data_IF_432880818048
#
_entry.id   IF_432880818048
#
_cell.length_a   1.000
_cell.length_b   1.000
_cell.length_c   1.000
_cell.angle_alpha   90.00
_cell.angle_beta   90.00
_cell.angle_gamma   90.00
#
_symmetry.space_group_name_H-M   'P 1'
#
loop_
_entity.id
_entity.type
_entity.pdbx_description
1 polymer ?
#
# COMPACT_ATOMS: atom_id res chain seq x y z
N UNK A 1 -27.88 -4.18 -20.93
CA UNK A 1 -27.15 -3.42 -20.09
C UNK A 1 -27.09 -1.70 -20.90
N UNK A 2 -27.64 -0.71 -20.79
CA UNK A 2 -27.57 0.34 -21.35
C UNK A 2 -26.87 1.12 -22.27
N UNK A 3 -26.34 1.76 -23.02
CA UNK A 3 -25.01 2.27 -23.73
C UNK A 3 -24.34 3.37 -22.81
N UNK A 4 -25.12 3.79 -22.27
CA UNK A 4 -24.52 4.73 -21.54
C UNK A 4 -23.70 4.39 -20.06
N UNK A 5 -24.16 3.09 -19.23
CA UNK A 5 -23.42 2.63 -18.73
C UNK A 5 -22.28 1.72 -19.00
N UNK A 6 -21.88 1.16 -20.54
CA UNK A 6 -21.24 0.92 -20.90
C UNK A 6 -19.97 1.73 -21.04
N UNK A 7 -20.46 2.93 -21.25
CA UNK A 7 -19.30 4.34 -21.68
C UNK A 7 -18.99 4.60 -20.61
N UNK A 8 -19.75 4.83 -19.61
CA UNK A 8 -18.92 5.07 -18.10
C UNK A 8 -18.26 3.99 -17.45
N UNK A 9 -18.57 2.82 -17.69
CA UNK A 9 -17.37 2.21 -17.05
C UNK A 9 -16.07 1.88 -18.18
N UNK A 10 -16.45 1.90 -19.00
CA UNK A 10 -15.20 1.99 -20.02
C UNK A 10 -14.08 3.32 -19.56
N UNK A 11 -14.65 4.18 -19.25
CA UNK A 11 -13.95 5.73 -18.49
C UNK A 11 -13.20 5.17 -17.49
N UNK A 12 -14.11 4.40 -16.84
CA UNK A 12 -13.79 4.47 -14.68
C UNK A 12 -12.51 3.42 -15.19
N UNK A 13 -12.53 2.16 -16.54
CA UNK A 13 -11.04 1.28 -16.26
C UNK A 13 -10.16 2.19 -16.64
N UNK A 14 -10.43 3.06 -17.44
CA UNK A 14 -9.01 3.89 -18.27
C UNK A 14 -8.64 4.24 -17.47
N UNK A 15 -9.21 5.40 -16.46
CA UNK A 15 -9.39 6.38 -15.68
C UNK A 15 -8.14 5.06 -14.38
N UNK A 16 -8.87 3.98 -14.20
CA UNK A 16 -7.94 3.17 -13.30
C UNK A 16 -6.61 2.61 -13.47
N UNK A 17 -6.25 2.30 -15.09
CA UNK A 17 -5.18 1.77 -15.65
C UNK A 17 -4.70 3.15 -15.73
N UNK A 18 -5.04 4.22 -16.04
CA UNK A 18 -3.91 5.35 -15.92
C UNK A 18 -3.14 5.84 -14.77
N UNK A 19 -3.96 5.64 -13.80
CA UNK A 19 -3.79 5.26 -12.36
C UNK A 19 -2.16 4.40 -12.42
N UNK A 20 -2.52 3.43 -12.60
CA UNK A 20 -1.32 2.41 -12.38
C UNK A 20 -0.45 2.55 -13.28
N UNK A 21 -0.69 2.77 -14.71
CA UNK A 21 0.71 3.44 -15.26
C UNK A 21 1.26 4.51 -15.01
N UNK A 22 0.26 5.36 -14.29
CA UNK A 22 1.19 6.63 -13.88
C UNK A 22 1.91 6.42 -12.44
N UNK A 23 1.68 5.07 -11.45
CA UNK A 23 1.95 4.87 -10.68
C UNK A 23 3.59 3.83 -10.46
N UNK A 24 3.73 3.32 -11.90
CA UNK A 24 4.74 2.18 -12.31
C UNK A 24 5.85 3.36 -12.65
N UNK A 25 5.72 4.34 -13.70
CA UNK A 25 6.56 5.16 -14.07
C UNK A 25 7.13 6.14 -13.51
N UNK A 26 5.97 6.82 -12.23
CA UNK A 26 6.86 7.61 -10.91
C UNK A 26 7.59 6.62 -9.89
N UNK A 27 7.07 5.37 -9.88
CA UNK A 27 7.73 4.63 -8.57
C UNK A 27 9.27 4.26 -9.19
N UNK A 28 9.33 3.88 -10.68
CA UNK A 28 10.67 3.87 -11.23
C UNK A 28 11.54 4.89 -11.46
N UNK A 29 10.97 6.38 -12.07
CA UNK A 29 11.69 7.10 -11.59
C UNK A 29 12.47 7.62 -10.01
N UNK A 30 11.39 7.23 -8.86
CA UNK A 30 11.82 7.78 -7.94
C UNK A 30 12.96 6.72 -7.39
N UNK A 31 12.98 5.34 -7.78
CA UNK A 31 13.88 4.07 -7.48
C UNK A 31 15.24 4.17 -8.54
N UNK A 32 14.72 4.77 -9.23
CA UNK A 32 16.60 5.37 -10.25
C UNK A 32 17.08 6.53 -9.61
N UNK A 33 16.28 7.26 -8.55
CA UNK A 33 17.07 8.68 -8.12
C UNK A 33 18.37 8.22 -7.64
N UNK A 34 18.83 8.92 -6.37
CA UNK A 34 20.33 8.89 -6.39
C UNK A 34 20.30 8.65 -4.50
N UNK A 35 20.85 7.32 -4.05
CA UNK A 35 19.98 7.03 -2.82
C UNK A 35 21.84 7.24 -1.75
N UNK A 36 22.18 8.67 -1.89
CA UNK A 36 23.66 8.89 -1.43
C UNK A 36 24.43 8.31 -1.30
N UNK A 37 25.21 8.27 -0.04
CA UNK A 37 26.64 7.94 0.44
C UNK A 37 26.26 6.72 0.45
N UNK A 38 27.78 5.86 0.74
CA UNK A 38 27.27 4.48 0.87
C UNK A 38 26.86 4.14 2.63
N UNK A 39 27.14 5.18 3.55
CA UNK A 39 26.49 4.91 4.85
C UNK A 39 24.84 5.27 5.14
N UNK A 40 24.91 5.98 4.04
CA UNK A 40 23.18 6.36 4.07
C UNK A 40 22.53 4.89 3.62
N UNK A 41 23.28 4.14 2.37
CA UNK A 41 22.78 3.22 1.85
C UNK A 41 22.88 1.98 2.81
N UNK A 42 23.98 1.90 3.52
CA UNK A 42 23.90 0.89 4.76
C UNK A 42 22.80 1.43 5.55
N UNK A 43 22.89 2.05 6.05
CA UNK A 43 21.28 2.27 7.36
C UNK A 43 20.09 2.03 6.70
N UNK A 44 19.84 2.52 5.24
CA UNK A 44 18.71 2.16 4.22
C UNK A 44 18.38 0.47 4.15
N UNK A 45 19.49 -0.07 4.16
CA UNK A 45 19.70 -1.35 3.48
C UNK A 45 19.00 -2.25 5.13
N UNK A 46 19.49 -1.89 6.45
CA UNK A 46 18.83 -2.16 7.65
C UNK A 46 17.71 -2.64 8.06
N UNK A 47 17.05 -1.00 7.45
CA UNK A 47 15.93 -0.55 7.82
C UNK A 47 14.81 -1.40 6.63
N UNK A 48 15.37 -1.55 5.31
CA UNK A 48 14.35 -2.28 4.64
C UNK A 48 14.61 -3.87 4.87
N UNK A 49 15.75 -4.70 5.17
CA UNK A 49 15.58 -5.85 5.98
C UNK A 49 15.19 -6.11 6.88
N UNK A 50 14.51 -5.02 8.04
CA UNK A 50 13.54 -5.31 9.35
C UNK A 50 11.94 -4.78 8.22
N UNK A 51 12.00 -4.14 7.47
CA UNK A 51 10.71 -3.75 6.84
C UNK A 51 9.79 -4.97 6.47
N UNK A 52 10.96 -5.82 5.51
CA UNK A 52 11.04 -6.93 4.99
C UNK A 52 10.27 -7.55 5.72
N UNK A 53 10.98 -8.00 5.95
CA UNK A 53 10.80 -8.94 7.29
C UNK A 53 9.40 -8.97 8.47
N UNK A 54 9.05 -8.27 8.66
CA UNK A 54 7.94 -7.71 8.93
C UNK A 54 6.84 -7.50 8.18
N UNK A 55 6.96 -6.93 6.60
CA UNK A 55 5.91 -7.15 5.90
C UNK A 55 5.41 -8.39 5.68
N UNK A 56 6.28 -9.10 5.43
CA UNK A 56 6.11 -10.56 4.70
C UNK A 56 5.50 -11.13 5.75
N UNK A 57 5.52 -11.21 7.58
CA UNK A 57 4.94 -11.98 8.48
C UNK A 57 3.39 -11.28 8.82
N UNK A 58 3.46 -10.47 8.44
CA UNK A 58 2.23 -9.34 8.48
C UNK A 58 1.14 -10.27 7.26
N UNK A 59 1.36 -9.87 6.17
CA UNK A 59 1.08 -10.02 5.07
C UNK A 59 0.51 -11.52 4.74
N UNK A 60 1.37 -12.81 5.57
CA UNK A 60 0.71 -13.90 5.81
C UNK A 60 0.25 -14.04 6.96
N UNK A 61 -0.06 -13.54 8.09
CA UNK A 61 -0.91 -13.68 8.87
C UNK A 61 -2.78 -12.80 8.29
N UNK A 62 -2.22 -11.97 7.90
CA UNK A 62 -3.63 -11.38 7.59
C UNK A 62 -4.28 -12.28 6.21
N UNK A 63 -3.21 -13.15 5.53
CA UNK A 63 -3.79 -14.31 4.31
C UNK A 63 -4.43 -15.37 5.20
N UNK A 64 -4.24 -15.78 6.39
CA UNK A 64 -4.44 -16.46 6.87
C UNK A 64 -5.91 -16.25 7.15
N UNK A 65 -6.25 -15.27 8.21
CA UNK A 65 -7.46 -14.48 8.63
C UNK A 65 -8.60 -14.46 7.56
N UNK A 66 -8.05 -13.76 6.34
CA UNK A 66 -9.08 -13.62 5.16
C UNK A 66 -8.97 -14.68 4.48
N UNK A 67 -8.70 -15.93 4.58
CA UNK A 67 -9.19 -17.14 4.10
C UNK A 67 -10.26 -17.40 4.59
N UNK A 68 -10.27 -17.77 5.86
CA UNK A 68 -10.82 -18.12 6.83
C UNK A 68 -12.41 -17.04 6.30
N UNK A 69 -12.22 -15.52 6.45
CA UNK A 69 -13.36 -14.65 6.47
C UNK A 69 -14.10 -14.90 4.91
N UNK A 70 -13.25 -15.30 4.08
CA UNK A 70 -13.81 -15.51 2.60
C UNK A 70 -14.40 -17.41 2.43
N UNK A 71 -13.73 -18.21 3.14
CA UNK A 71 -14.91 -19.62 3.55
C UNK A 71 -16.31 -18.43 4.18
N UNK A 72 -16.15 -17.91 5.30
CA UNK A 72 -17.32 -17.65 6.01
C UNK A 72 -17.89 -16.82 5.10
N UNK A 73 -17.90 -15.78 4.47
CA UNK A 73 -18.85 -15.19 3.35
C UNK A 73 -19.09 -16.04 2.09
N UNK A 74 -18.40 -16.49 1.99
CA UNK A 74 -18.79 -17.50 0.68
C UNK A 74 -19.88 -18.60 1.00
N UNK A 75 -20.04 -19.22 2.28
CA UNK A 75 -21.23 -20.18 2.57
C UNK A 75 -22.54 -19.33 3.56
N UNK A 76 -22.33 -18.00 3.62
CA UNK A 76 -23.49 -17.54 4.02
C UNK A 76 -23.87 -16.71 3.24
N UNK A 77 -23.30 -16.56 2.37
CA UNK A 77 -24.02 -15.52 1.33
C UNK A 77 -24.35 -16.42 -0.22
N UNK A 78 -23.04 -16.01 -0.86
CA UNK A 78 -22.69 -16.66 -2.67
C UNK A 78 -21.64 -17.12 -2.52
N UNK A 79 -21.26 -17.80 -3.66
CA UNK A 79 -19.70 -17.75 -4.24
C UNK A 79 -19.26 -16.70 -4.99
N UNK A 80 -20.41 -15.77 -5.71
CA UNK A 80 -20.25 -14.28 -6.36
C UNK A 80 -19.77 -13.35 -4.73
N UNK A 81 -20.68 -13.71 -4.09
CA UNK A 81 -20.37 -12.59 -3.05
C UNK A 81 -18.81 -13.14 -2.35
N UNK A 82 -18.47 -14.01 -2.41
CA UNK A 82 -16.83 -14.52 -1.71
C UNK A 82 -15.86 -13.86 -2.66
N UNK A 83 -15.91 -13.99 -4.19
CA UNK A 83 -15.02 -13.64 -5.52
C UNK A 83 -14.74 -12.18 -5.39
N UNK A 84 -16.18 -11.46 -4.79
CA UNK A 84 -16.07 -9.88 -4.65
C UNK A 84 -14.86 -9.93 -3.60
N UNK A 85 -15.28 -10.43 -2.29
CA UNK A 85 -14.46 -10.68 -1.29
C UNK A 85 -13.10 -10.76 -1.77
N UNK A 86 -12.58 -11.76 -2.48
CA UNK A 86 -11.51 -12.16 -2.56
C UNK A 86 -10.95 -10.67 -3.62
N UNK A 87 -11.39 -10.75 -4.36
CA UNK A 87 -11.15 -9.53 -5.22
C UNK A 87 -10.31 -8.12 -4.54
N UNK A 88 -11.31 -7.87 -3.90
CA UNK A 88 -10.76 -6.27 -2.97
C UNK A 88 -10.19 -6.67 -1.80
N UNK A 89 -9.73 -7.98 -1.04
CA UNK A 89 -8.91 -8.10 -0.55
C UNK A 89 -7.49 -8.30 -0.98
N UNK A 90 -7.31 -9.12 -2.50
CA UNK A 90 -6.27 -9.12 -2.90
C UNK A 90 -5.54 -8.40 -3.47
N UNK A 91 -6.38 -7.24 -3.91
CA UNK A 91 -5.88 -5.93 -4.58
C UNK A 91 -5.29 -4.83 -3.64
N UNK A 92 -6.42 -4.84 -2.55
CA UNK A 92 -5.80 -4.02 -1.75
C UNK A 92 -4.71 -4.25 -0.76
N UNK A 93 -4.39 -5.48 -0.49
CA UNK A 93 -3.30 -6.18 -0.10
C UNK A 93 -1.81 -5.54 -1.19
N UNK A 94 -2.20 -6.10 -2.41
CA UNK A 94 -0.78 -6.07 -3.55
C UNK A 94 -0.72 -4.08 -3.93
N UNK A 95 -1.76 -3.38 -3.10
CA UNK A 95 -1.55 -1.67 -3.16
C UNK A 95 -0.64 -1.34 -1.67
N UNK A 96 -0.99 -2.21 -0.70
CA UNK A 96 -0.44 -1.78 0.34
C UNK A 96 1.10 -2.09 0.29
N UNK A 97 1.30 -3.79 -0.20
CA UNK A 97 2.40 -4.30 0.33
C UNK A 97 3.62 -3.13 -0.88
N UNK A 98 3.16 -3.21 -2.05
CA UNK A 98 3.75 -2.43 -3.05
C UNK A 98 4.13 -0.97 -2.62
N UNK A 99 3.17 -0.53 -2.10
CA UNK A 99 3.12 0.93 -1.32
C UNK A 99 4.21 1.12 -0.47
N UNK A 100 4.24 0.09 0.22
CA UNK A 100 5.37 0.07 1.64
C UNK A 100 6.29 -0.28 0.92
N UNK A 101 6.94 -0.90 -0.16
CA UNK A 101 8.00 -1.57 -0.44
C UNK A 101 9.00 -0.45 -1.18
N UNK A 102 7.61 0.29 -1.92
CA UNK A 102 8.26 1.67 -2.52
C UNK A 102 8.79 2.74 -1.81
N UNK A 103 7.78 3.28 -0.51
CA UNK A 103 8.08 4.13 0.55
C UNK A 103 9.57 3.70 1.03
N UNK A 104 9.73 2.49 1.76
CA UNK A 104 10.63 2.06 2.49
C UNK A 104 12.14 1.90 1.66
N UNK A 105 11.95 2.26 0.37
CA UNK A 105 13.61 2.28 -0.71
C UNK A 105 13.72 4.02 -1.13
N UNK A 106 12.19 4.92 -0.95
CA UNK A 106 12.25 6.01 -1.19
C UNK A 106 12.73 7.04 0.11
N UNK A 107 12.60 6.48 1.43
CA UNK A 107 13.10 7.32 2.22
C UNK A 107 14.11 7.64 2.43
N UNK A 108 15.31 6.78 2.02
CA UNK A 108 16.77 7.36 1.53
C UNK A 108 16.95 8.50 0.27
N UNK A 109 15.80 8.21 -0.32
CA UNK A 109 16.20 9.31 -1.75
C UNK A 109 15.68 10.38 -1.47
N UNK A 110 14.49 10.88 -0.79
CA UNK A 110 14.01 11.50 0.11
C UNK A 110 15.37 12.60 0.77
N UNK A 111 15.64 11.60 2.04
CA UNK A 111 17.23 12.37 2.56
C UNK A 111 18.51 12.75 1.66
N UNK A 112 18.45 12.27 0.87
CA UNK A 112 19.59 12.40 -0.09
C UNK A 112 19.02 13.93 -0.98
N UNK A 113 17.93 13.87 -1.27
CA UNK A 113 17.23 15.02 -2.00
C UNK A 113 17.53 16.13 -1.12
N UNK A 114 17.22 15.99 0.01
CA UNK A 114 16.70 17.16 1.24
C UNK A 114 18.04 17.71 1.76
N UNK A 115 19.13 16.90 1.36
CA UNK A 115 20.42 17.64 1.41
C UNK A 115 20.82 18.66 0.08
N UNK A 116 19.98 19.33 -1.03
CA UNK A 116 19.68 19.96 -2.15
C UNK A 116 19.11 21.01 -1.29
N UNK A 117 17.77 20.79 -1.11
CA UNK A 117 17.07 21.91 -0.79
C UNK A 117 15.83 21.08 -0.19
N UNK A 118 14.70 21.89 0.40
CA UNK A 118 13.28 21.26 1.06
C UNK A 118 12.78 21.08 -0.33
N UNK A 119 12.35 21.54 -1.31
CA UNK A 119 11.91 21.79 -2.49
C UNK A 119 12.17 20.05 -3.01
N UNK A 120 13.44 20.03 -3.18
CA UNK A 120 13.95 18.89 -3.82
C UNK A 120 13.08 17.46 -3.08
N UNK A 121 13.83 17.85 -1.89
CA UNK A 121 13.17 16.67 -0.67
C UNK A 121 11.72 16.46 -0.76
N UNK A 122 11.10 17.13 -0.45
CA UNK A 122 9.00 17.02 -0.76
C UNK A 122 8.89 16.66 -2.37
N UNK A 123 9.71 17.17 -3.53
CA UNK A 123 9.12 16.63 -4.48
C UNK A 123 9.06 14.72 -4.48
N UNK A 124 10.41 14.36 -3.81
CA UNK A 124 10.70 13.37 -3.91
C UNK A 124 9.60 12.19 -3.00
N UNK A 125 9.14 12.72 -1.63
CA UNK A 125 8.68 12.43 -0.59
C UNK A 125 7.09 12.13 -1.45
N UNK A 126 6.79 13.34 -2.16
CA UNK A 126 5.41 13.43 -2.55
C UNK A 126 5.32 12.61 -3.93
N UNK A 127 5.82 12.71 -4.66
CA UNK A 127 5.88 11.11 -5.76
C UNK A 127 5.89 9.87 -5.11
N UNK A 128 6.34 9.68 -3.96
CA UNK A 128 6.22 8.28 -2.97
C UNK A 128 4.96 8.24 -2.99
N UNK A 129 4.84 8.81 -1.78
CA UNK A 129 3.02 8.97 -1.60
C UNK A 129 2.24 8.99 -2.82
N UNK A 130 2.24 9.34 -3.99
CA UNK A 130 1.85 9.37 -4.88
C UNK A 130 1.30 8.38 -5.44
N UNK A 131 2.44 7.45 -5.80
CA UNK A 131 2.46 5.91 -6.19
C UNK A 131 1.49 5.27 -5.11
N UNK A 132 1.77 5.17 -3.90
CA UNK A 132 0.64 4.34 -3.23
C UNK A 132 -0.93 4.85 -3.49
N UNK A 133 -0.86 6.41 -3.40
CA UNK A 133 -2.28 6.67 -3.81
C UNK A 133 -3.28 6.50 -4.99
N UNK A 134 -1.95 6.36 -5.87
CA UNK A 134 -2.44 6.17 -7.35
C UNK A 134 -2.94 4.27 -7.48
N UNK A 135 -1.82 3.41 -7.06
CA UNK A 135 -2.52 2.44 -6.39
C UNK A 135 -3.68 2.23 -5.96
N UNK A 136 -3.64 2.38 -5.19
CA UNK A 136 -5.40 2.31 -4.18
C UNK A 136 -6.16 2.90 -4.98
N UNK A 137 -6.55 3.88 -5.62
CA UNK A 137 -7.27 4.42 -6.38
C UNK A 137 -7.60 4.21 -7.93
N UNK A 138 -6.71 3.69 -8.04
CA UNK A 138 -6.77 3.05 -9.79
C UNK A 138 -7.00 1.17 -9.36
N UNK A 139 -6.57 0.58 -8.54
CA UNK A 139 -7.44 -0.88 -8.08
C UNK A 139 -8.32 -0.58 -7.89
N UNK A 140 -8.86 -0.07 -6.58
CA UNK A 140 -10.08 0.47 -6.48
C UNK A 140 -11.31 0.72 -7.45
N UNK A 141 -10.80 1.52 -8.54
CA UNK A 141 -11.41 1.74 -9.60
C UNK A 141 -11.82 0.32 -10.47
N UNK A 142 -10.55 -0.14 -11.16
CA UNK A 142 -10.40 -1.31 -11.46
C UNK A 142 -11.34 -2.73 -11.17
N UNK A 143 -11.32 -2.69 -9.82
CA UNK A 143 -12.44 -3.80 -9.03
C UNK A 143 -13.41 -3.69 -9.06
N UNK A 144 -13.51 -2.09 -8.64
CA UNK A 144 -14.84 -2.12 -8.90
C UNK A 144 -15.84 -2.13 -10.25
N UNK A 145 -15.36 -1.36 -11.72
CA UNK A 145 -15.76 -1.41 -12.56
C UNK A 145 -15.78 -2.73 -13.59
N UNK A 146 -14.36 -3.59 -12.97
CA UNK A 146 -14.34 -4.75 -13.95
C UNK A 146 -15.48 -6.24 -13.35
N UNK A 147 -15.59 -6.12 -12.09
CA UNK A 147 -16.48 -6.92 -11.16
C UNK A 147 -17.97 -6.39 -11.39
N UNK A 148 -18.34 -5.38 -11.46
CA UNK A 148 -19.79 -4.62 -11.66
C UNK A 148 -19.95 -5.45 -13.10
N UNK A 149 -19.20 -4.78 -14.20
CA UNK A 149 -19.26 -4.91 -15.56
C UNK A 149 -19.11 -6.86 -15.95
N UNK A 150 -18.80 -7.64 -15.10
CA UNK A 150 -18.95 -8.90 -15.60
C UNK A 150 -19.90 -9.39 -14.79
N UNK A 151 -20.49 -9.14 -14.12
CA UNK A 151 -21.75 -9.59 -12.89
C UNK A 151 -23.13 -8.78 -13.77
N UNK A 152 -22.86 -8.03 -14.44
CA UNK A 152 -23.95 -7.53 -15.36
C UNK A 152 -24.00 -8.56 -16.26
N UNK A 153 -22.51 -8.82 -17.18
CA UNK A 153 -22.64 -9.35 -18.52
C UNK A 153 -23.08 -11.09 -18.25
N UNK A 154 -22.91 -11.32 -16.84
CA UNK A 154 -23.58 -13.02 -16.60
C UNK A 154 -25.00 -12.50 -16.06
N UNK A 155 -25.27 -11.45 -16.54
CA UNK A 155 -27.48 -11.38 -15.94
C UNK A 155 -27.35 -11.72 -14.58
N UNK A 156 -26.24 -11.69 -13.73
CA UNK A 156 -26.96 -11.73 -12.22
C UNK A 156 -27.58 -10.80 -11.63
N UNK A 157 -28.86 -11.38 -11.15
CA UNK A 157 -29.63 -10.18 -9.93
C UNK A 157 -29.17 -9.45 -9.42
N UNK A 158 -30.15 -8.28 -9.27
CA UNK A 158 -29.49 -6.63 -8.70
C UNK A 158 -29.20 -6.84 -7.17
N UNK A 159 -29.91 -7.73 -6.29
CA UNK A 159 -29.43 -7.74 -5.11
C UNK A 159 -28.19 -8.12 -4.55
N UNK A 160 -27.80 -9.59 -5.97
CA UNK A 160 -26.76 -10.31 -5.51
C UNK A 160 -25.47 -9.44 -6.13
N UNK A 161 -25.91 -8.60 -6.88
CA UNK A 161 -24.64 -7.42 -7.42
C UNK A 161 -24.32 -6.75 -6.41
N UNK A 162 -24.83 -6.42 -5.85
CA UNK A 162 -25.19 -5.34 -4.61
C UNK A 162 -24.75 -6.13 -3.19
N UNK A 163 -24.53 -7.12 -3.28
CA UNK A 163 -23.79 -8.26 -2.08
C UNK A 163 -22.62 -7.96 -2.51
N UNK A 164 -22.31 -8.85 -3.92
CA UNK A 164 -21.16 -8.48 -4.19
C UNK A 164 -20.33 -7.52 -3.96
N UNK A 165 -20.79 -6.27 -4.89
CA UNK A 165 -19.77 -5.49 -4.35
C UNK A 165 -19.67 -4.80 -2.97
N UNK A 166 -20.76 -5.24 -2.40
CA UNK A 166 -20.66 -4.75 -1.03
C UNK A 166 -19.10 -5.45 -0.07
N UNK A 167 -19.23 -6.74 -0.56
CA UNK A 167 -18.29 -8.16 -0.06
C UNK A 167 -16.99 -7.55 -0.52
N UNK A 168 -16.45 -6.85 -1.51
CA UNK A 168 -15.48 -6.43 -2.49
C UNK A 168 -15.18 -4.99 -1.64
N UNK A 169 -15.87 -4.28 -1.14
CA UNK A 169 -15.39 -3.05 -0.21
C UNK A 169 -15.25 -3.19 0.96
N UNK A 170 -15.59 -4.60 1.60
CA UNK A 170 -15.28 -5.10 2.97
C UNK A 170 -14.25 -5.97 2.80
N UNK A 171 -13.50 -6.72 1.93
CA UNK A 171 -12.58 -7.48 1.66
C UNK A 171 -11.60 -6.25 1.38
N UNK A 172 -11.62 -5.53 0.98
CA UNK A 172 -10.56 -4.36 0.88
C UNK A 172 -10.16 -3.43 2.17
N UNK A 173 -11.38 -3.21 2.49
CA UNK A 173 -11.52 -2.78 3.90
C UNK A 173 -10.77 -3.27 5.23
N UNK A 174 -11.27 -4.49 5.25
CA UNK A 174 -10.35 -5.24 6.19
C UNK A 174 -9.19 -5.31 5.90
N UNK A 175 -8.80 -5.57 4.79
CA UNK A 175 -7.24 -5.56 4.38
C UNK A 175 -6.67 -4.44 5.13
N UNK A 176 -6.93 -3.25 4.25
CA UNK A 176 -6.42 -2.24 4.49
C UNK A 176 -6.44 -2.18 5.95
N UNK A 177 -7.16 -2.34 7.17
CA UNK A 177 -7.08 -1.97 8.58
C UNK A 177 -6.07 -2.92 8.81
N UNK A 178 -6.11 -4.17 8.89
CA UNK A 178 -4.66 -5.07 9.39
C UNK A 178 -3.46 -4.47 8.88
N UNK A 179 -2.92 -3.73 6.90
CA UNK A 179 -1.55 -3.21 6.68
C UNK A 179 -1.68 -2.01 7.93
N UNK A 180 -2.89 -0.82 8.00
CA UNK A 180 -2.42 0.07 8.88
C UNK A 180 -2.14 0.25 10.18
N UNK A 181 -2.95 -0.99 11.13
CA UNK A 181 -2.10 -1.43 12.19
C UNK A 181 -0.95 -1.66 12.30
N UNK A 182 -0.88 -2.74 11.34
CA UNK A 182 0.82 -3.58 11.13
C UNK A 182 1.62 -2.11 10.58
N UNK A 183 1.70 -1.28 10.27
CA UNK A 183 1.97 -0.36 9.83
C UNK A 183 2.39 0.67 11.40
N UNK A 184 1.66 0.85 11.95
CA UNK A 184 1.35 1.71 13.24
C UNK A 184 2.89 1.19 14.19
N UNK A 185 2.30 -0.23 14.06
CA UNK A 185 3.34 -1.10 15.29
C UNK A 185 4.92 -1.62 14.73
N UNK A 186 4.98 -1.35 13.44
CA UNK A 186 6.11 -1.02 12.62
C UNK A 186 7.20 0.35 12.94
N UNK A 187 6.40 1.63 12.62
CA UNK A 187 6.74 2.47 13.48
C UNK A 187 7.14 2.75 14.92
N UNK A 188 6.20 2.13 15.38
CA UNK A 188 6.79 1.63 16.94
C UNK A 188 8.27 0.99 17.32
N UNK A 189 8.12 -0.09 16.96
CA UNK A 189 9.46 -0.94 16.93
C UNK A 189 10.04 -0.19 16.17
N UNK A 190 10.87 0.97 15.12
CA UNK A 190 11.82 1.57 14.92
C UNK A 190 12.10 2.76 15.65
N UNK A 191 10.84 3.59 16.31
CA UNK A 191 11.12 4.85 17.33
C UNK A 191 11.77 4.07 19.03
N UNK A 192 11.26 2.86 19.41
CA UNK A 192 11.70 2.28 20.38
C UNK A 192 13.59 1.47 20.35
N UNK A 193 13.67 1.24 19.01
CA UNK A 193 14.66 1.16 18.44
C UNK A 193 15.79 1.95 18.11
N UNK A 194 15.54 2.92 18.03
CA UNK A 194 16.07 4.42 17.63
C UNK A 194 16.21 4.84 18.99
N UNK A 195 15.68 5.10 19.93
CA UNK A 195 16.01 5.58 21.60
C UNK A 195 16.43 4.40 21.81
N UNK A 196 16.70 3.75 22.06
CA UNK A 196 17.77 2.10 22.48
C UNK A 196 19.26 2.35 22.11
N UNK A 197 19.46 3.11 20.42
CA UNK A 197 20.72 3.30 19.88
C UNK A 197 21.14 4.72 20.30
N UNK A 198 20.06 5.60 20.17
CA UNK A 198 20.53 6.84 20.68
C UNK A 198 20.86 7.28 22.03
N UNK A 199 20.08 6.55 22.95
CA UNK A 199 20.62 7.02 24.51
C UNK A 199 20.98 5.96 24.59
N UNK A 200 20.87 5.03 25.06
CA UNK A 200 21.85 3.92 25.25
C UNK A 200 23.40 3.43 24.86
N UNK A 201 23.19 3.69 23.55
CA UNK A 201 24.65 3.12 22.76
C UNK A 201 25.68 4.43 22.23
N UNK A 202 25.07 5.19 22.01
CA UNK A 202 25.55 6.64 21.17
C UNK A 202 25.85 7.88 22.39
N UNK A 203 24.78 7.72 23.36
CA UNK A 203 24.65 8.69 24.53
C UNK A 203 24.42 10.22 24.19
N UNK A 204 23.51 10.29 22.97
CA UNK A 204 22.80 11.34 22.44
C UNK A 204 21.63 11.27 23.07
N UNK A 205 20.99 12.64 22.60
CA UNK A 205 19.33 12.58 23.24
C UNK A 205 18.37 12.39 21.75
N UNK A 206 17.33 11.54 22.83
CA UNK A 206 16.51 11.02 21.40
C UNK A 206 15.97 11.83 19.86
N UNK A 207 15.79 13.43 20.40
CA UNK A 207 15.70 13.92 19.33
C UNK A 207 16.95 14.64 18.73
N UNK A 208 17.96 13.99 18.49
CA UNK A 208 19.09 14.75 18.07
C UNK A 208 19.18 14.26 16.36
N UNK A 209 19.65 15.15 15.92
CA UNK A 209 19.51 15.27 14.11
C UNK A 209 20.57 14.14 14.01
N UNK A 210 21.95 13.76 14.74
CA UNK A 210 22.68 12.83 14.78
C UNK A 210 22.39 11.62 14.73
N UNK A 211 20.92 11.38 15.16
CA UNK A 211 20.48 10.20 15.64
C UNK A 211 19.90 9.55 14.25
N UNK A 212 20.47 8.27 13.90
CA UNK A 212 19.83 8.03 12.42
C UNK A 212 18.23 7.48 12.82
N UNK A 213 18.15 7.41 13.76
CA UNK A 213 16.70 6.93 13.82
C UNK A 213 15.68 7.97 14.13
N UNK A 214 16.36 9.66 14.26
CA UNK A 214 14.98 10.59 14.09
C UNK A 214 15.00 10.36 12.61
N UNK A 215 15.57 9.62 11.74
CA UNK A 215 14.79 9.43 9.94
C UNK A 215 13.93 8.73 9.81
N UNK A 216 14.32 7.30 10.80
CA UNK A 216 13.20 6.14 10.79
C UNK A 216 12.15 6.41 11.96
N UNK A 217 11.85 7.66 12.53
CA UNK A 217 10.47 7.46 13.16
C UNK A 217 9.87 8.65 12.13
N UNK A 218 10.47 9.41 11.73
CA UNK A 218 9.96 10.09 10.47
C UNK A 218 9.19 9.19 9.13
N UNK A 219 9.01 8.04 8.81
CA UNK A 219 8.92 6.93 7.86
C UNK A 219 7.62 6.66 8.15
#
# INVERSE_FOLDING_TARGET
>A
MSSNTETILIYTILAGLLSIVYGFFTGKSILSSSAGNAKMQEIASAIQIGAKAYLNRQYKTIAIVGVVVLVIVSFSFSILVGLGYLVGATLSGIAGYVGMLVSVQANVRTAEASRKGLAEGLSVAFKSGAVTGMLVAGLALLAIAVYYFLLLKFEVDEREIVNALVALGFGASLISIFARLGGGIFTKGADVGADLVGKVEAGIPEDDPRNPAVIADNV
#
